data_IF_053632881054
#
_entry.id   IF_053632881054
#
_cell.length_a   1.000
_cell.length_b   1.000
_cell.length_c   1.000
_cell.angle_alpha   90.00
_cell.angle_beta   90.00
_cell.angle_gamma   90.00
#
_symmetry.space_group_name_H-M   'P 1'
#
loop_
_entity.id
_entity.type
_entity.pdbx_description
1 polymer ?
#
# COMPACT_ATOMS: atom_id res chain seq x y z
N UNK A 1 -10.17 6.71 5.90
CA UNK A 1 -10.99 5.90 4.95
C UNK A 1 -10.85 4.54 5.94
N UNK A 2 -9.97 3.84 5.71
CA UNK A 2 -10.00 2.29 6.02
C UNK A 2 -10.94 1.97 7.27
N UNK A 3 -10.12 2.43 8.39
CA UNK A 3 -10.54 2.76 9.80
C UNK A 3 -11.79 3.10 9.54
N UNK A 4 -12.19 4.57 9.26
CA UNK A 4 -13.40 5.15 9.77
C UNK A 4 -14.85 4.56 8.90
N UNK A 5 -14.18 3.73 7.82
CA UNK A 5 -15.24 2.59 6.86
C UNK A 5 -15.65 0.96 7.12
N UNK A 6 -14.27 0.93 8.35
CA UNK A 6 -13.83 -0.87 8.76
C UNK A 6 -13.89 -1.06 7.39
N UNK A 7 -13.08 -1.12 6.82
CA UNK A 7 -12.71 -1.73 5.56
C UNK A 7 -11.48 -2.07 6.43
N UNK A 8 -11.35 -3.69 6.51
CA UNK A 8 -10.49 -4.74 6.48
C UNK A 8 -9.68 -5.07 5.37
N UNK A 9 -8.05 -5.04 5.45
CA UNK A 9 -7.36 -5.70 4.35
C UNK A 9 -6.95 -6.75 5.14
N UNK A 10 -6.96 -8.19 4.00
CA UNK A 10 -6.40 -9.04 4.58
C UNK A 10 -4.59 -9.67 4.52
N UNK A 11 -4.11 -8.98 3.96
CA UNK A 11 -2.59 -8.38 3.49
C UNK A 11 -2.09 -7.30 2.66
N UNK A 12 -0.97 -7.18 3.39
CA UNK A 12 -0.38 -5.70 2.46
C UNK A 12 0.89 -6.40 2.01
N UNK A 13 1.14 -5.83 0.82
CA UNK A 13 3.00 -6.64 -0.21
C UNK A 13 2.76 -5.17 -0.91
N UNK A 14 4.36 -4.89 -0.81
CA UNK A 14 4.57 -3.64 -1.37
C UNK A 14 3.80 -3.30 -2.53
N UNK A 15 3.84 -4.45 -3.49
CA UNK A 15 3.66 -4.91 -4.79
C UNK A 15 1.69 -4.43 -4.41
N UNK A 16 1.09 -4.30 -3.97
CA UNK A 16 -0.04 -3.58 -3.84
C UNK A 16 -0.07 -2.54 -3.65
N UNK A 17 1.17 -1.94 -3.17
CA UNK A 17 0.58 -0.39 -3.02
C UNK A 17 1.11 0.31 -4.58
N UNK A 18 0.75 1.40 -4.92
CA UNK A 18 0.69 1.42 -6.49
C UNK A 18 0.17 2.86 -6.15
N UNK A 19 1.53 3.90 -7.37
CA UNK A 19 1.66 5.16 -7.45
C UNK A 19 0.76 5.61 -8.25
N UNK A 20 -0.41 5.94 -7.58
CA UNK A 20 -1.23 7.06 -9.05
C UNK A 20 -0.62 8.50 -9.08
N UNK A 21 -0.51 9.10 -10.45
CA UNK A 21 -0.26 10.07 -10.51
C UNK A 21 -1.58 11.29 -11.35
N UNK A 22 -1.43 11.67 -10.36
CA UNK A 22 -2.38 12.88 -10.93
C UNK A 22 -2.63 14.07 -10.87
N UNK A 23 -0.98 14.62 -11.25
CA UNK A 23 -0.60 15.54 -11.54
C UNK A 23 0.88 15.16 -12.16
N UNK A 24 1.71 16.04 -13.09
CA UNK A 24 2.73 16.49 -12.97
C UNK A 24 3.69 16.47 -12.19
N UNK A 25 3.32 17.03 -11.13
CA UNK A 25 3.93 17.26 -9.81
C UNK A 25 3.39 16.18 -8.56
N UNK A 26 2.09 15.77 -8.63
CA UNK A 26 1.73 15.43 -7.76
C UNK A 26 1.44 13.39 -8.22
N UNK A 27 1.57 12.69 -6.66
CA UNK A 27 1.65 11.38 -7.00
C UNK A 27 0.98 11.01 -5.55
N UNK A 28 0.05 9.82 -5.48
CA UNK A 28 -0.86 9.98 -4.63
C UNK A 28 -0.63 7.93 -4.24
N UNK A 29 -0.64 7.61 -3.04
CA UNK A 29 0.09 6.08 -3.28
C UNK A 29 -1.80 5.37 -3.01
N UNK A 30 -1.79 4.77 -3.83
CA UNK A 30 -3.05 3.64 -3.72
C UNK A 30 -2.85 2.21 -3.10
N UNK A 31 -3.87 1.72 -2.19
CA UNK A 31 -3.63 0.52 -1.68
C UNK A 31 -4.46 -0.35 -2.66
N UNK A 32 -4.54 -1.39 -3.37
CA UNK A 32 -4.55 -1.96 -4.06
C UNK A 32 -4.17 -3.32 -3.45
N UNK A 33 -5.03 -3.98 -2.93
CA UNK A 33 -4.94 -5.32 -2.03
C UNK A 33 -6.12 -5.92 -1.93
N UNK A 34 -6.17 -6.81 -1.54
CA UNK A 34 -7.35 -7.77 -1.16
C UNK A 34 -8.30 -7.19 0.20
N UNK A 35 -9.41 -6.99 0.11
CA UNK A 35 -9.97 -6.31 0.95
C UNK A 35 -11.26 -7.48 1.87
N UNK A 36 -11.17 -7.31 3.26
CA UNK A 36 -12.18 -8.38 3.54
C UNK A 36 -11.23 -8.61 4.31
N UNK A 37 -11.63 -10.00 5.23
CA UNK A 37 -11.43 -10.60 5.68
C UNK A 37 -11.66 -12.51 5.70
N UNK A 38 -10.55 -12.65 6.36
CA UNK A 38 -9.97 -14.31 6.01
C UNK A 38 -10.00 -15.56 7.44
N UNK A 39 -10.00 -14.51 8.41
CA UNK A 39 -10.37 -15.42 9.39
C UNK A 39 -11.50 -16.23 9.49
N UNK A 40 -10.99 -17.73 9.92
CA UNK A 40 -12.28 -18.08 10.22
C UNK A 40 -13.45 -17.65 11.23
N UNK A 41 -13.19 -17.16 12.20
CA UNK A 41 -14.06 -15.73 12.95
C UNK A 41 -14.03 -14.36 12.78
N UNK A 42 -14.51 -13.80 12.47
CA UNK A 42 -14.54 -12.16 11.27
C UNK A 42 -14.46 -11.53 12.58
N UNK A 43 -13.71 -11.24 13.49
CA UNK A 43 -13.63 -10.70 15.03
C UNK A 43 -13.87 -8.71 14.52
N UNK A 44 -13.19 -8.84 13.06
CA UNK A 44 -12.91 -7.07 12.71
C UNK A 44 -14.27 -6.70 12.00
N UNK A 45 -15.29 -7.90 11.75
CA UNK A 45 -16.23 -7.31 11.24
C UNK A 45 -17.64 -6.60 12.35
N UNK A 46 -17.30 -7.39 13.50
CA UNK A 46 -18.23 -7.23 14.57
C UNK A 46 -17.92 -5.97 15.59
N UNK A 47 -16.44 -5.84 15.74
CA UNK A 47 -15.76 -5.33 16.49
C UNK A 47 -14.58 -4.37 16.36
N UNK A 48 -15.07 -2.41 16.36
CA UNK A 48 -14.20 -1.43 15.35
C UNK A 48 -12.59 -1.55 15.98
N UNK A 49 -12.64 -2.36 17.28
CA UNK A 49 -11.29 -2.28 17.94
C UNK A 49 -10.64 -3.84 17.56
N UNK A 50 -11.12 -4.88 17.31
CA UNK A 50 -11.01 -6.16 16.66
C UNK A 50 -10.00 -4.97 14.93
N UNK A 51 -10.98 -4.39 14.58
CA UNK A 51 -10.65 -3.91 12.97
C UNK A 51 -8.97 -3.00 13.30
N UNK A 52 -9.06 -2.19 13.69
CA UNK A 52 -7.68 -1.20 14.11
C UNK A 52 -6.74 -2.22 14.52
N UNK A 53 -6.72 -2.75 15.65
CA UNK A 53 -5.70 -3.42 16.01
C UNK A 53 -5.49 -4.69 15.23
N UNK A 54 -6.07 -5.30 14.19
CA UNK A 54 -5.76 -5.97 13.47
C UNK A 54 -5.41 -5.14 11.49
N UNK A 55 -5.67 -4.22 11.49
CA UNK A 55 -5.07 -3.15 10.58
C UNK A 55 -3.37 -2.48 10.59
N UNK A 56 -3.55 -2.32 12.28
CA UNK A 56 -2.36 -2.27 12.52
C UNK A 56 -1.06 -3.08 12.26
N UNK A 57 -1.75 -4.34 13.31
CA UNK A 57 -0.45 -5.37 12.89
C UNK A 57 -0.17 -5.52 11.82
N UNK A 58 -1.37 -5.57 10.24
CA UNK A 58 -1.15 -5.26 9.30
C UNK A 58 0.05 -4.48 8.87
N UNK A 59 -0.07 -2.92 8.75
CA UNK A 59 0.47 -1.93 8.66
C UNK A 59 2.30 -2.18 9.41
N UNK A 60 2.19 -2.73 10.84
CA UNK A 60 3.71 -2.84 11.26
C UNK A 60 4.25 -4.08 10.31
N UNK A 61 3.79 -5.22 10.53
CA UNK A 61 4.15 -6.21 9.35
C UNK A 61 5.06 -5.70 7.93
N UNK A 62 3.56 -4.71 7.09
CA UNK A 62 4.60 -4.26 6.14
C UNK A 62 5.40 -3.32 6.54
N UNK A 63 5.91 -2.32 7.39
CA UNK A 63 6.95 -1.77 7.65
C UNK A 63 7.84 -2.74 7.73
N UNK A 64 8.13 -3.47 8.79
CA UNK A 64 9.07 -4.34 8.95
C UNK A 64 9.56 -5.34 7.92
N UNK A 65 9.11 -5.67 6.55
CA UNK A 65 9.09 -6.14 5.48
C UNK A 65 11.00 -5.93 4.86
N UNK A 66 11.78 -6.90 5.13
CA UNK A 66 13.20 -6.31 4.46
C UNK A 66 13.20 -5.86 3.28
N UNK A 67 12.54 -6.22 2.48
CA UNK A 67 12.18 -6.04 0.93
C UNK A 67 11.67 -4.59 0.71
N UNK A 68 11.05 -3.84 1.94
CA UNK A 68 10.41 -2.60 1.76
C UNK A 68 11.70 -1.74 2.02
N UNK A 69 12.74 -1.83 3.15
CA UNK A 69 13.67 -1.44 3.53
C UNK A 69 14.26 -1.49 2.56
N UNK A 70 15.01 -2.58 1.70
CA UNK A 70 15.79 -2.38 0.59
C UNK A 70 15.32 -1.67 -0.88
N UNK A 71 13.56 -1.39 -0.64
CA UNK A 71 13.67 -0.79 -1.95
C UNK A 71 13.78 0.72 -1.35
N UNK A 72 13.64 0.90 -0.36
CA UNK A 72 13.75 2.74 0.40
C UNK A 72 15.35 2.77 -0.28
N UNK A 73 16.14 2.21 0.69
CA UNK A 73 17.45 2.60 0.41
C UNK A 73 18.10 2.47 -1.33
N UNK A 74 17.19 1.87 -1.97
CA UNK A 74 17.48 1.92 -3.87
C UNK A 74 16.90 2.88 -3.76
N UNK A 75 15.50 3.77 -4.05
CA UNK A 75 15.28 5.14 -4.02
C UNK A 75 16.23 5.72 -3.27
N UNK A 76 16.75 5.76 -2.34
CA UNK A 76 17.56 6.88 -1.80
C UNK A 76 18.51 6.98 -2.55
N UNK A 77 19.54 6.01 -3.41
CA UNK A 77 20.37 6.07 -4.04
C UNK A 77 20.32 7.60 -5.38
N UNK A 78 21.50 8.19 -5.40
CA UNK A 78 20.98 9.49 -6.75
C UNK A 78 20.34 8.59 -7.88
N UNK A 79 19.64 8.42 -8.54
CA UNK A 79 19.52 7.73 -9.78
C UNK A 79 19.83 8.59 -10.81
N UNK A 80 20.81 8.18 -11.77
CA UNK A 80 21.15 9.44 -12.65
C UNK A 80 19.88 9.53 -13.79
N UNK A 81 19.70 10.54 -13.13
CA UNK A 81 18.31 10.76 -14.32
C UNK A 81 18.69 11.01 -15.88
N UNK A 82 18.44 9.19 -16.20
CA UNK A 82 18.13 8.96 -17.68
C UNK A 82 16.52 9.32 -17.98
N UNK A 83 16.25 10.53 -18.00
CA UNK A 83 14.85 11.00 -18.36
C UNK A 83 13.91 9.89 -19.44
N UNK A 84 13.17 9.06 -18.39
CA UNK A 84 12.45 7.90 -19.27
C UNK A 84 11.59 8.71 -19.78
N UNK A 85 11.59 8.95 -21.11
CA UNK A 85 10.95 9.51 -22.26
C UNK A 85 9.93 8.43 -22.70
N UNK A 86 9.10 8.29 -21.31
CA UNK A 86 7.06 7.48 -21.93
C UNK A 86 7.37 8.48 -23.50
N UNK A 87 7.19 7.88 -24.43
CA UNK A 87 6.75 7.62 -25.94
C UNK A 87 4.99 7.94 -25.70
N UNK A 88 4.33 8.32 -25.21
CA UNK A 88 2.61 8.14 -25.68
C UNK A 88 2.39 8.04 -26.87
N UNK A 89 2.44 6.74 -27.49
CA UNK A 89 1.27 6.03 -28.30
C UNK A 89 -0.28 6.40 -28.59
N UNK A 90 -0.25 7.68 -29.00
CA UNK A 90 -1.75 8.15 -29.61
C UNK A 90 -2.26 6.66 -30.03
N UNK A 91 -3.85 6.73 -30.37
CA UNK A 91 -4.66 5.80 -30.55
C UNK A 91 -5.95 6.29 -31.34
#
# INVERSE_FOLDING_TARGET
YLLDNHIVTMSLKPQNILCQRISESEVVPVVCDNLGESTFIPLATWSTWCCERKLERVWQRFIAQPALAVALERDAQPKDKKRLALTSHEA
#
